data_IF_310953088606
#
_entry.id   IF_310953088606
#
_cell.length_a   1.000
_cell.length_b   1.000
_cell.length_c   1.000
_cell.angle_alpha   90.00
_cell.angle_beta   90.00
_cell.angle_gamma   90.00
#
_symmetry.space_group_name_H-M   'P 1'
#
loop_
_entity.id
_entity.type
_entity.pdbx_description
1 polymer ?
#
# COMPACT_ATOMS: atom_id res chain seq x y z
N UNK A 1 56.96 -26.92 -45.88
CA UNK A 1 55.93 -25.92 -45.67
C UNK A 1 54.45 -26.46 -45.54
N UNK A 2 54.19 -26.98 -43.77
CA UNK A 2 52.56 -27.32 -43.78
C UNK A 2 52.49 -26.05 -42.96
N UNK A 3 50.95 -25.40 -42.87
CA UNK A 3 50.57 -24.58 -42.43
C UNK A 3 49.59 -24.66 -41.46
N UNK A 4 49.42 -24.61 -40.44
CA UNK A 4 48.96 -24.85 -39.47
C UNK A 4 47.61 -23.65 -39.24
N UNK A 5 46.50 -23.94 -39.62
CA UNK A 5 45.58 -23.22 -39.37
C UNK A 5 45.24 -23.56 -37.69
N UNK A 6 45.17 -22.46 -36.99
CA UNK A 6 44.69 -22.64 -35.76
C UNK A 6 43.05 -22.09 -35.68
N UNK A 7 41.79 -22.80 -35.79
CA UNK A 7 40.61 -22.17 -35.79
C UNK A 7 40.06 -22.57 -34.12
N UNK A 8 40.37 -20.98 -33.93
CA UNK A 8 40.05 -20.81 -32.43
C UNK A 8 38.12 -20.90 -32.53
N UNK A 9 37.66 -22.03 -32.09
CA UNK A 9 36.29 -22.25 -31.60
C UNK A 9 36.14 -20.99 -30.48
N UNK A 10 35.43 -20.11 -30.62
CA UNK A 10 35.06 -18.71 -29.83
C UNK A 10 33.51 -19.53 -29.33
N UNK A 11 33.43 -20.39 -28.75
CA UNK A 11 31.95 -21.21 -28.69
C UNK A 11 31.21 -20.16 -27.44
N UNK A 12 30.31 -19.24 -28.30
CA UNK A 12 29.47 -18.25 -28.01
C UNK A 12 28.32 -18.98 -27.02
N UNK A 13 28.76 -19.37 -26.03
CA UNK A 13 27.70 -19.79 -24.79
C UNK A 13 26.79 -18.52 -24.61
N UNK A 14 25.56 -18.33 -25.72
CA UNK A 14 24.56 -17.47 -24.92
C UNK A 14 23.75 -18.12 -23.85
N UNK A 15 24.57 -17.78 -22.92
CA UNK A 15 23.63 -18.15 -21.34
C UNK A 15 22.42 -17.24 -21.33
N UNK A 16 21.02 -17.93 -21.78
CA UNK A 16 19.63 -18.17 -21.74
C UNK A 16 19.65 -17.67 -20.03
N UNK A 17 19.97 -16.43 -19.75
CA UNK A 17 19.32 -16.49 -18.62
C UNK A 17 17.91 -16.61 -18.59
N UNK A 18 17.69 -18.02 -17.42
CA UNK A 18 16.33 -17.97 -17.01
C UNK A 18 15.94 -17.02 -16.34
N UNK A 19 14.81 -15.69 -16.76
CA UNK A 19 14.16 -14.89 -15.71
C UNK A 19 13.41 -16.11 -14.92
N UNK A 20 13.68 -15.04 -13.43
CA UNK A 20 12.93 -15.82 -12.65
C UNK A 20 11.70 -14.67 -11.93
N UNK A 21 10.66 -15.37 -11.76
CA UNK A 21 9.35 -14.82 -11.46
C UNK A 21 10.13 -14.38 -9.81
N UNK A 22 9.37 -13.14 -9.64
CA UNK A 22 9.33 -11.91 -8.51
C UNK A 22 7.65 -11.75 -7.98
N UNK A 23 7.79 -11.82 -6.86
CA UNK A 23 6.82 -11.47 -6.41
C UNK A 23 6.20 -10.00 -5.26
N UNK A 24 5.81 -9.05 -5.27
CA UNK A 24 5.60 -7.70 -4.74
C UNK A 24 4.25 -8.62 -3.52
N UNK A 25 4.49 -8.17 -2.38
CA UNK A 25 3.26 -8.40 -1.50
C UNK A 25 2.94 -6.64 -1.19
N UNK A 26 1.91 -5.84 -0.72
CA UNK A 26 1.57 -4.73 0.08
C UNK A 26 0.55 -5.28 0.58
N UNK A 27 1.03 -4.53 1.84
CA UNK A 27 -0.24 -4.11 2.93
C UNK A 27 -0.92 -3.07 3.34
N UNK A 28 -2.35 -3.25 3.47
CA UNK A 28 -2.51 -2.23 4.30
C UNK A 28 -2.53 -1.95 5.62
N UNK A 29 -2.62 -1.03 6.16
CA UNK A 29 -2.20 -0.44 7.76
C UNK A 29 -3.04 -0.77 8.53
N UNK A 30 -4.42 0.04 8.17
CA UNK A 30 -5.41 -0.29 9.65
C UNK A 30 -6.02 -1.40 9.40
N UNK A 31 -6.25 -2.25 10.33
CA UNK A 31 -7.68 -3.62 10.13
C UNK A 31 -6.60 -4.68 9.58
N UNK A 32 -5.49 -4.29 9.22
CA UNK A 32 -4.11 -5.66 7.84
C UNK A 32 -2.86 -5.57 8.99
N UNK A 33 -2.43 -4.68 9.41
CA UNK A 33 -0.92 -4.33 10.40
C UNK A 33 -1.64 -4.04 11.87
N UNK A 34 -1.75 -3.57 11.72
CA UNK A 34 -2.39 -2.86 13.16
C UNK A 34 -3.98 -2.21 13.15
N UNK A 35 -4.42 -2.77 14.56
CA UNK A 35 -5.71 -2.39 15.28
C UNK A 35 -5.53 -0.67 16.03
N UNK A 36 -6.73 0.36 15.93
CA UNK A 36 -7.00 1.21 16.73
C UNK A 36 -7.60 0.47 18.35
N UNK A 37 -7.09 0.91 19.03
CA UNK A 37 -7.67 0.36 20.96
C UNK A 37 -8.86 1.25 21.13
N UNK A 38 -9.91 0.70 21.21
CA UNK A 38 -11.59 1.10 21.41
C UNK A 38 -11.89 2.47 21.10
N UNK A 39 -12.38 3.27 21.44
CA UNK A 39 -13.27 4.64 21.35
C UNK A 39 -12.58 5.64 21.62
N UNK A 40 -10.81 5.51 21.05
CA UNK A 40 -9.80 6.46 20.96
C UNK A 40 -9.82 6.22 19.11
N UNK A 41 -10.21 5.80 18.51
CA UNK A 41 -10.14 6.16 16.79
C UNK A 41 -10.11 7.40 16.69
N UNK A 42 -11.23 8.15 17.56
CA UNK A 42 -11.30 9.18 16.86
C UNK A 42 -10.63 10.60 17.50
N UNK A 43 -9.47 9.97 18.98
CA UNK A 43 -8.66 10.97 19.25
C UNK A 43 -7.39 10.54 18.86
N UNK A 44 -7.41 9.50 18.24
CA UNK A 44 -5.76 9.25 17.39
C UNK A 44 -5.30 10.74 16.95
N UNK A 45 -3.99 10.81 17.13
CA UNK A 45 -2.66 12.10 16.36
C UNK A 45 -3.36 12.00 14.97
N UNK A 46 -3.64 10.97 13.83
CA UNK A 46 -4.24 10.67 12.54
C UNK A 46 -5.41 11.58 12.67
N UNK A 47 -6.09 11.19 13.27
CA UNK A 47 -7.85 11.62 13.11
C UNK A 47 -7.34 13.55 13.65
N UNK A 48 -6.87 13.81 14.26
CA UNK A 48 -6.17 15.09 14.75
C UNK A 48 -5.72 16.03 13.69
N UNK A 49 -4.93 15.24 13.21
CA UNK A 49 -4.29 15.56 12.00
C UNK A 49 -5.10 16.37 10.31
N UNK A 50 -6.11 16.10 10.24
CA UNK A 50 -7.19 16.17 9.40
C UNK A 50 -7.86 17.69 9.60
N UNK A 51 -8.23 17.98 11.03
CA UNK A 51 -8.80 18.75 11.69
C UNK A 51 -8.00 19.93 11.52
N UNK A 52 -6.60 19.63 12.02
CA UNK A 52 -5.45 20.73 11.82
C UNK A 52 -4.97 21.15 10.19
N UNK A 53 -5.12 20.28 9.49
CA UNK A 53 -4.64 20.76 7.91
C UNK A 53 -5.88 21.50 7.48
N UNK A 54 -7.08 21.15 7.45
CA UNK A 54 -7.73 21.67 7.41
C UNK A 54 -8.33 23.28 7.80
N UNK A 55 -8.19 23.30 9.18
CA UNK A 55 -8.14 24.60 9.60
C UNK A 55 -6.71 25.51 9.41
N UNK A 56 -5.99 25.12 9.70
CA UNK A 56 -4.64 25.42 8.91
C UNK A 56 -4.86 26.28 7.79
N UNK A 57 -4.99 25.33 6.73
CA UNK A 57 -5.13 25.68 5.23
C UNK A 57 -5.67 26.31 4.64
N UNK A 58 -7.06 25.67 5.24
CA UNK A 58 -8.53 26.65 4.43
C UNK A 58 -9.12 27.19 5.14
N UNK A 59 -8.76 27.37 6.96
CA UNK A 59 -9.40 28.48 7.64
C UNK A 59 -8.87 29.27 8.31
N UNK A 60 -7.54 29.47 7.79
CA UNK A 60 -6.77 30.69 8.14
C UNK A 60 -6.35 30.38 9.82
N UNK A 61 -6.29 28.89 10.79
CA UNK A 61 -5.91 28.39 11.70
C UNK A 61 -7.07 28.75 12.69
N UNK A 62 -8.23 28.94 12.26
CA UNK A 62 -9.55 28.60 12.86
C UNK A 62 -10.00 27.05 12.59
N UNK A 63 -10.19 26.57 14.22
CA UNK A 63 -10.71 25.03 14.39
C UNK A 63 -11.98 24.98 13.61
N UNK A 64 -11.84 23.93 12.95
CA UNK A 64 -13.50 22.97 12.55
C UNK A 64 -13.50 22.01 13.18
N UNK A 65 -14.66 21.33 12.56
CA UNK A 65 -15.32 20.44 13.45
C UNK A 65 -14.24 18.86 13.10
N UNK A 66 -14.14 18.22 14.11
CA UNK A 66 -13.62 16.99 14.31
C UNK A 66 -14.37 16.14 13.05
N UNK A 67 -13.21 14.96 12.00
CA UNK A 67 -13.81 14.63 11.31
C UNK A 67 -15.22 13.15 11.18
N UNK A 68 -15.34 12.62 13.03
CA UNK A 68 -16.04 11.91 13.12
C UNK A 68 -17.64 12.97 13.36
N UNK A 69 -17.56 14.20 13.74
CA UNK A 69 -18.65 14.84 14.32
C UNK A 69 -19.06 15.58 12.77
N UNK A 70 -18.27 15.78 11.99
CA UNK A 70 -18.58 16.38 10.77
C UNK A 70 -18.89 14.97 9.17
N UNK A 71 -18.46 13.94 9.37
CA UNK A 71 -18.64 13.12 8.51
C UNK A 71 -19.65 11.45 9.23
N UNK A 72 -20.06 10.87 8.19
CA UNK A 72 -21.41 9.92 8.42
C UNK A 72 -19.64 8.67 8.30
N UNK A 73 -19.75 7.92 8.94
CA UNK A 73 -18.48 7.34 9.30
C UNK A 73 -17.91 6.54 7.86
N UNK A 74 -19.00 6.04 7.02
CA UNK A 74 -18.85 5.44 5.47
C UNK A 74 -18.40 6.44 4.52
N UNK A 75 -17.91 7.53 5.35
CA UNK A 75 -17.49 9.01 4.36
C UNK A 75 -15.77 8.70 4.97
N UNK A 76 -15.60 8.05 5.48
CA UNK A 76 -13.91 8.23 6.04
C UNK A 76 -13.40 6.90 6.39
N UNK A 77 -13.91 5.93 7.15
CA UNK A 77 -13.72 4.36 6.84
C UNK A 77 -13.26 3.91 5.62
N UNK A 78 -11.87 3.58 5.34
CA UNK A 78 -11.74 2.89 4.56
C UNK A 78 -11.27 3.57 3.02
N UNK A 79 -11.21 4.81 3.50
CA UNK A 79 -11.35 5.61 2.59
C UNK A 79 -9.67 6.27 2.39
N UNK A 80 -9.47 7.24 1.57
CA UNK A 80 -7.54 7.64 1.53
C UNK A 80 -7.77 9.26 1.94
N UNK A 81 -6.91 9.41 2.44
CA UNK A 81 -6.40 11.07 3.75
C UNK A 81 -7.26 12.01 2.81
N UNK A 82 -6.73 12.07 1.38
CA UNK A 82 -6.86 12.93 0.47
C UNK A 82 -8.67 13.35 0.20
N UNK A 83 -9.48 12.13 -0.12
CA UNK A 83 -10.55 11.90 -0.40
C UNK A 83 -11.32 12.80 1.25
N UNK A 84 -11.11 11.91 2.99
CA UNK A 84 -11.59 12.92 3.76
C UNK A 84 -11.18 13.72 3.70
N UNK A 85 -9.68 14.75 3.86
CA UNK A 85 -9.50 15.81 3.32
C UNK A 85 -10.86 16.95 2.62
N UNK A 86 -10.96 16.40 1.90
CA UNK A 86 -12.07 17.27 0.84
C UNK A 86 -13.33 17.04 0.99
N UNK A 87 -13.97 15.77 1.93
CA UNK A 87 -15.00 15.60 2.38
C UNK A 87 -15.06 16.60 3.59
N UNK A 88 -14.08 16.82 4.69
CA UNK A 88 -14.24 17.60 5.80
C UNK A 88 -14.15 18.95 5.47
N UNK A 89 -13.40 19.50 4.48
CA UNK A 89 -13.53 20.86 3.75
C UNK A 89 -14.72 21.13 3.50
N UNK A 90 -15.62 20.40 2.86
CA UNK A 90 -17.06 20.52 2.04
C UNK A 90 -18.22 20.34 3.50
N UNK A 91 -18.03 19.76 4.20
CA UNK A 91 -18.91 19.32 5.76
C UNK A 91 -18.87 20.90 6.34
N UNK A 92 -17.41 21.24 6.80
CA UNK A 92 -16.79 22.37 7.66
C UNK A 92 -17.25 23.72 7.37
N UNK A 93 -16.44 23.95 6.05
CA UNK A 93 -16.21 24.94 5.18
C UNK A 93 -17.10 25.57 4.05
N UNK A 94 -18.24 24.28 3.68
CA UNK A 94 -19.04 24.44 2.27
C UNK A 94 -18.00 24.77 1.49
N UNK A 95 -16.58 24.30 1.22
CA UNK A 95 -15.80 24.23 -0.10
C UNK A 95 -16.09 22.99 -1.02
N UNK A 96 -15.84 23.52 -2.22
CA UNK A 96 -16.30 22.29 -3.19
C UNK A 96 -14.89 21.98 -3.24
N UNK A 97 -14.78 20.23 -3.76
CA UNK A 97 -13.70 19.62 -4.03
C UNK A 97 -13.02 20.83 -4.87
N UNK A 98 -13.11 21.14 -5.99
CA UNK A 98 -12.67 21.87 -7.36
C UNK A 98 -11.85 23.25 -6.31
N UNK A 99 -12.02 23.85 -5.37
CA UNK A 99 -11.62 24.55 -4.67
C UNK A 99 -10.14 24.26 -3.78
N UNK A 100 -11.13 23.44 -2.99
CA UNK A 100 -9.97 22.63 -1.78
C UNK A 100 -8.87 21.63 -2.74
N UNK A 101 -9.13 20.79 -3.89
CA UNK A 101 -8.07 19.60 -4.30
C UNK A 101 -6.53 20.25 -4.58
N UNK A 102 -6.47 21.76 -5.01
CA UNK A 102 -5.71 22.37 -5.65
C UNK A 102 -4.56 22.43 -4.07
N UNK A 103 -4.91 22.38 -2.64
CA UNK A 103 -4.39 22.88 -1.61
C UNK A 103 -4.11 21.28 -1.21
N UNK A 104 -4.67 20.39 -1.76
CA UNK A 104 -3.94 18.77 -0.88
C UNK A 104 -2.91 18.52 -0.26
N UNK A 105 -1.75 19.09 -1.49
CA UNK A 105 -0.28 18.74 -1.42
C UNK A 105 0.34 19.57 0.28
N UNK A 106 -0.18 20.60 0.00
CA UNK A 106 -0.30 21.17 1.26
C UNK A 106 -1.08 20.80 2.84
N UNK A 107 -1.65 20.76 2.54
CA UNK A 107 -2.99 19.45 3.67
C UNK A 107 -1.51 18.53 3.93
N UNK A 108 -1.73 18.04 3.11
CA UNK A 108 -0.48 16.13 3.32
C UNK A 108 0.45 16.80 4.07
N UNK A 109 1.21 17.87 3.78
CA UNK A 109 2.23 18.50 4.34
C UNK A 109 1.97 18.88 6.06
N UNK A 110 1.11 19.87 5.90
CA UNK A 110 0.11 20.08 7.17
C UNK A 110 -0.15 19.18 8.21
N UNK A 111 0.08 17.93 7.76
CA UNK A 111 -0.86 16.72 8.50
C UNK A 111 0.64 15.79 8.92
N UNK A 112 1.36 15.97 8.20
CA UNK A 112 3.08 15.26 8.32
C UNK A 112 3.59 16.18 9.24
N UNK A 113 3.12 17.13 9.06
CA UNK A 113 3.84 18.26 10.15
C UNK A 113 3.79 18.34 11.69
N UNK A 114 2.52 18.29 11.65
CA UNK A 114 1.11 18.13 12.82
C UNK A 114 1.87 16.81 14.09
N UNK A 115 2.17 15.60 13.14
CA UNK A 115 2.36 14.26 13.58
C UNK A 115 4.31 13.94 13.69
N UNK A 116 5.04 14.76 12.93
CA UNK A 116 6.34 14.62 12.97
C UNK A 116 7.05 15.42 14.07
N UNK A 117 6.11 15.83 14.76
CA UNK A 117 6.47 16.98 16.17
C UNK A 117 6.14 15.91 17.39
N UNK A 118 5.86 15.34 17.12
CA UNK A 118 4.62 14.17 18.08
C UNK A 118 5.93 13.36 18.49
N UNK A 119 6.10 13.02 19.66
CA UNK A 119 6.73 11.62 20.46
C UNK A 119 6.71 10.59 19.86
N UNK A 120 7.04 9.25 19.62
CA UNK A 120 7.25 7.97 18.99
C UNK A 120 5.93 7.61 20.09
N UNK A 121 5.77 7.86 21.36
CA UNK A 121 4.80 7.21 21.98
C UNK A 121 3.17 7.65 21.99
N UNK A 122 3.59 8.70 21.53
CA UNK A 122 1.98 9.73 21.28
C UNK A 122 1.61 9.29 19.94
N UNK A 123 2.62 8.88 18.59
CA UNK A 123 1.55 8.26 17.95
C UNK A 123 1.64 6.95 17.80
N UNK A 124 2.15 5.74 18.57
CA UNK A 124 1.58 4.35 18.88
C UNK A 124 0.69 4.90 19.60
N UNK A 125 0.34 5.71 20.52
CA UNK A 125 -0.25 5.97 21.24
C UNK A 125 -1.90 5.01 21.00
N UNK A 126 -2.61 4.65 21.46
CA UNK A 126 -3.77 3.70 20.90
C UNK A 126 -3.64 2.98 19.45
N UNK A 127 -2.32 2.24 19.20
CA UNK A 127 -1.99 1.71 17.84
C UNK A 127 -1.45 0.46 18.28
N UNK A 128 -1.97 -0.55 18.06
CA UNK A 128 -1.16 -1.86 18.23
C UNK A 128 -1.13 -3.10 16.96
N UNK A 129 -0.26 -3.69 16.87
CA UNK A 129 -0.03 -4.62 15.81
C UNK A 129 -1.45 -6.03 16.26
N UNK A 130 -1.82 -6.09 14.66
CA UNK A 130 -2.76 -7.25 15.02
C UNK A 130 -1.31 -8.88 15.43
N UNK A 131 -2.41 -9.64 15.26
CA UNK A 131 -1.45 -11.24 15.79
C UNK A 131 -0.98 -11.61 14.75
N UNK A 132 0.29 -12.41 14.85
CA UNK A 132 1.09 -12.78 13.84
C UNK A 132 1.88 -11.33 12.54
N UNK A 133 1.28 -10.38 12.33
CA UNK A 133 1.94 -9.80 11.75
C UNK A 133 3.39 -9.63 12.05
N UNK A 134 4.28 -9.32 12.95
CA UNK A 134 5.35 -9.55 13.47
C UNK A 134 6.04 -10.14 13.44
N UNK A 135 5.42 -11.73 13.47
CA UNK A 135 6.16 -13.10 13.43
C UNK A 135 6.37 -13.09 11.80
N UNK A 136 5.20 -13.13 10.97
CA UNK A 136 5.53 -13.25 9.31
C UNK A 136 5.91 -12.56 8.46
N UNK A 137 6.11 -11.15 9.01
CA UNK A 137 6.87 -9.78 8.37
C UNK A 137 8.41 -10.70 8.85
N UNK A 138 8.66 -11.35 9.83
CA UNK A 138 9.93 -11.51 9.96
C UNK A 138 10.52 -12.57 9.35
N UNK A 139 9.60 -13.44 8.78
CA UNK A 139 9.79 -14.66 8.04
C UNK A 139 9.93 -14.14 6.55
N UNK A 140 8.79 -13.14 6.07
CA UNK A 140 8.94 -12.33 4.52
C UNK A 140 10.64 -11.55 4.32
N UNK A 141 11.03 -11.26 5.56
CA UNK A 141 12.28 -10.73 5.52
C UNK A 141 13.40 -11.69 5.19
N UNK A 142 13.01 -12.72 5.28
CA UNK A 142 14.28 -13.82 4.93
C UNK A 142 14.22 -14.37 2.88
N UNK A 143 13.24 -13.96 2.68
CA UNK A 143 12.74 -14.45 1.05
C UNK A 143 13.21 -13.54 0.28
N UNK A 144 13.87 -12.32 0.55
CA UNK A 144 14.54 -10.91 -0.25
C UNK A 144 14.59 -11.38 -1.72
N UNK A 145 15.14 -12.21 -1.22
CA UNK A 145 15.84 -12.98 -3.01
C UNK A 145 14.32 -13.35 -4.30
N UNK A 146 12.94 -13.51 -3.42
CA UNK A 146 11.65 -13.78 -4.13
C UNK A 146 10.73 -12.71 -4.14
N UNK A 147 11.30 -11.73 -2.90
CA UNK A 147 9.81 -10.95 -2.37
C UNK A 147 10.52 -9.95 -2.55
N UNK A 148 9.46 -8.56 -2.46
CA UNK A 148 9.42 -7.36 -2.14
C UNK A 148 8.46 -7.42 -1.32
N UNK A 149 8.43 -6.40 0.01
CA UNK A 149 7.28 -6.28 0.73
C UNK A 149 6.94 -4.87 0.46
N UNK A 150 6.36 -4.07 0.71
CA UNK A 150 5.43 -2.52 0.44
C UNK A 150 4.50 -2.30 1.15
N UNK A 151 3.90 -0.91 1.28
CA UNK A 151 2.51 -0.84 1.94
C UNK A 151 1.79 0.07 0.74
N UNK A 152 0.38 -0.46 1.10
CA UNK A 152 -0.38 0.52 -0.21
C UNK A 152 -1.71 0.99 1.09
N UNK A 153 -1.71 2.06 1.06
CA UNK A 153 -2.57 2.30 2.35
C UNK A 153 -3.12 3.82 1.79
N UNK A 154 -4.17 4.00 2.24
CA UNK A 154 -5.21 5.10 2.58
C UNK A 154 -4.28 6.56 3.07
N UNK A 155 -3.26 6.38 3.57
CA UNK A 155 -2.44 6.57 4.80
C UNK A 155 -1.45 8.04 3.86
N UNK A 156 -1.32 9.41 4.18
CA UNK A 156 0.02 10.55 3.95
C UNK A 156 1.02 9.27 4.47
N UNK A 157 2.37 9.00 3.15
CA UNK A 157 2.92 8.21 3.39
C UNK A 157 4.08 8.68 4.47
N UNK A 158 4.14 9.61 4.92
CA UNK A 158 4.99 9.84 6.17
C UNK A 158 4.48 9.57 7.34
N UNK A 159 3.39 9.65 7.66
CA UNK A 159 2.32 9.35 8.43
C UNK A 159 2.19 7.55 8.48
N UNK A 160 2.19 7.11 7.40
CA UNK A 160 1.85 5.68 7.40
C UNK A 160 3.69 5.08 8.33
N UNK A 161 4.87 6.05 7.56
CA UNK A 161 6.19 5.55 7.80
C UNK A 161 6.39 5.41 9.69
N UNK A 162 5.59 6.74 9.81
CA UNK A 162 6.22 7.16 11.89
C UNK A 162 5.00 5.75 12.12
N UNK A 163 4.18 5.47 11.99
CA UNK A 163 2.95 4.30 12.38
C UNK A 163 3.88 3.33 12.66
N UNK A 164 4.30 2.82 11.69
CA UNK A 164 5.28 1.52 11.39
C UNK A 164 6.55 1.50 12.05
N UNK A 165 7.15 2.29 12.31
CA UNK A 165 8.04 2.50 13.28
C UNK A 165 7.67 2.28 14.45
N UNK A 166 6.74 3.13 15.08
CA UNK A 166 6.41 3.08 16.15
C UNK A 166 5.41 1.93 16.61
N UNK A 167 5.17 0.72 16.05
CA UNK A 167 4.80 -0.29 16.11
C UNK A 167 5.43 -1.57 16.36
N UNK A 168 7.39 -1.53 15.35
CA UNK A 168 7.80 -2.35 15.55
C UNK A 168 7.68 -2.80 14.27
N UNK A 169 6.84 -2.24 12.79
CA UNK A 169 6.98 -2.95 11.92
C UNK A 169 8.32 -3.25 11.06
N UNK A 170 8.65 -1.34 11.17
CA UNK A 170 9.63 -1.50 10.56
C UNK A 170 11.28 -2.16 10.69
N UNK A 171 11.25 -2.33 12.05
CA UNK A 171 12.56 -3.19 12.58
C UNK A 171 12.05 -4.43 12.00
N UNK A 172 11.26 -4.91 11.88
CA UNK A 172 11.56 -6.38 11.10
C UNK A 172 12.13 -6.77 9.79
N UNK A 173 12.56 -5.67 8.85
CA UNK A 173 13.17 -5.15 7.94
C UNK A 173 12.60 -5.97 6.69
N UNK A 174 10.98 -6.37 6.59
CA UNK A 174 10.62 -6.86 5.93
C UNK A 174 10.37 -6.08 4.84
N UNK A 175 9.86 -4.58 5.34
CA UNK A 175 9.32 -3.53 3.74
C UNK A 175 10.63 -3.47 3.41
N UNK A 176 10.56 -3.00 2.06
CA UNK A 176 11.70 -3.06 1.17
C UNK A 176 11.61 -1.83 0.89
N UNK A 177 13.07 -1.02 0.77
CA UNK A 177 13.27 0.50 0.73
C UNK A 177 12.58 1.37 -0.15
N UNK A 178 12.88 2.03 -0.55
CA UNK A 178 11.93 2.99 -1.23
C UNK A 178 12.12 3.36 -2.47
N UNK A 179 11.57 3.38 -3.62
CA UNK A 179 11.63 3.40 -5.01
C UNK A 179 12.42 5.02 -5.21
N UNK A 180 13.50 5.20 -6.07
CA UNK A 180 14.01 6.17 -6.09
C UNK A 180 12.95 7.32 -6.53
N UNK A 181 11.90 6.64 -6.85
CA UNK A 181 10.66 7.69 -7.46
C UNK A 181 9.83 8.56 -6.68
N UNK A 182 10.38 7.80 -5.66
CA UNK A 182 9.01 7.94 -4.21
C UNK A 182 9.42 9.33 -3.83
N UNK A 183 8.37 9.88 -2.77
CA UNK A 183 8.67 11.58 -2.63
C UNK A 183 9.54 11.56 -1.11
N UNK A 184 10.36 12.40 -0.56
CA UNK A 184 10.43 12.33 0.43
C UNK A 184 9.85 13.14 1.36
N UNK A 185 10.03 12.82 2.71
CA UNK A 185 9.34 13.65 3.96
C UNK A 185 10.61 13.47 5.00
N UNK A 186 10.92 15.09 4.70
CA UNK A 186 11.99 15.45 5.71
C UNK A 186 11.54 14.55 7.47
N UNK A 187 12.54 14.49 8.00
CA UNK A 187 12.59 13.46 9.29
C UNK A 187 11.81 12.20 9.21
N UNK A 188 11.53 11.88 7.94
CA UNK A 188 11.28 10.10 8.24
C UNK A 188 11.78 9.63 6.44
N UNK A 189 13.24 10.04 6.13
CA UNK A 189 13.93 9.78 5.08
C UNK A 189 14.78 8.33 5.60
N UNK A 190 15.00 7.81 6.46
CA UNK A 190 15.62 6.83 7.32
C UNK A 190 14.38 5.94 7.28
N UNK A 191 13.52 5.81 7.51
CA UNK A 191 12.74 4.98 8.04
C UNK A 191 11.03 4.94 6.34
N UNK A 192 12.21 5.04 5.60
CA UNK A 192 11.68 5.02 4.32
C UNK A 192 11.39 3.70 3.53
N UNK A 193 10.20 3.28 2.76
CA UNK A 193 10.04 2.16 2.66
C UNK A 193 9.42 1.77 0.92
N UNK A 194 8.99 0.93 0.41
CA UNK A 194 8.16 0.45 -0.96
C UNK A 194 7.12 0.63 -0.58
N UNK A 195 5.62 1.91 -1.43
CA UNK A 195 4.26 1.53 -1.37
C UNK A 195 3.94 2.38 -2.35
N UNK A 196 2.55 2.30 -2.08
CA UNK A 196 1.36 3.73 -2.76
C UNK A 196 0.89 3.89 -1.80
N UNK A 197 1.05 5.68 -1.16
CA UNK A 197 0.32 5.79 -0.53
C UNK A 197 -1.10 7.07 -0.21
N UNK A 198 -1.65 7.54 0.38
CA UNK A 198 -2.57 8.57 0.38
C UNK A 198 -2.12 9.56 -0.38
N UNK A 199 -0.68 10.09 -0.29
CA UNK A 199 -0.58 11.18 -0.73
C UNK A 199 -0.08 10.97 -2.65
N UNK A 200 0.33 9.96 -2.65
CA UNK A 200 0.71 9.47 -4.42
C UNK A 200 -0.32 9.82 -5.37
N UNK A 201 -1.91 9.49 -4.94
CA UNK A 201 -2.78 9.78 -5.38
C UNK A 201 -3.94 9.97 -4.58
N UNK A 202 -4.84 11.19 -5.47
CA UNK A 202 -6.73 11.59 -4.63
C UNK A 202 -7.19 11.65 -5.91
N UNK A 203 -8.07 11.33 -6.46
CA UNK A 203 -9.09 11.88 -7.57
C UNK A 203 -9.97 13.40 -7.55
N UNK A 204 -9.71 13.36 -6.32
CA UNK A 204 -10.74 14.87 -5.67
C UNK A 204 -11.99 14.60 -6.51
N UNK A 205 -12.78 13.30 -6.35
CA UNK A 205 -14.02 13.01 -6.92
C UNK A 205 -15.04 12.36 -5.91
N UNK A 206 -15.13 13.71 -4.81
CA UNK A 206 -15.76 12.57 -3.77
C UNK A 206 -17.03 12.44 -3.31
N UNK A 207 -17.77 12.66 -4.32
CA UNK A 207 -19.64 12.44 -4.41
C UNK A 207 -19.37 11.00 -5.00
N UNK A 208 -18.40 10.38 -5.76
CA UNK A 208 -18.12 8.93 -6.87
C UNK A 208 -17.53 8.08 -5.08
N UNK A 209 -18.50 7.30 -4.97
CA UNK A 209 -18.32 6.80 -3.50
C UNK A 209 -17.19 5.26 -3.82
N UNK A 210 -17.03 5.08 -4.89
CA UNK A 210 -16.00 4.02 -5.98
C UNK A 210 -14.76 4.08 -5.71
N UNK A 211 -14.50 5.69 -6.05
CA UNK A 211 -13.39 6.56 -5.44
C UNK A 211 -12.57 5.57 -4.16
N UNK A 212 -13.30 5.23 -3.24
CA UNK A 212 -12.49 4.82 -2.15
C UNK A 212 -11.78 3.14 -2.20
N UNK A 213 -12.24 2.59 -3.38
CA UNK A 213 -11.62 1.70 -4.07
C UNK A 213 -10.60 1.70 -5.27
N UNK A 214 -11.48 2.63 -6.07
CA UNK A 214 -10.51 3.14 -7.37
C UNK A 214 -8.90 3.89 -6.90
N UNK A 215 -9.38 4.76 -6.18
CA UNK A 215 -7.98 5.90 -5.54
C UNK A 215 -6.59 4.59 -5.05
N UNK A 216 -7.60 3.82 -4.66
CA UNK A 216 -6.65 2.41 -3.75
C UNK A 216 -6.10 1.89 -4.69
N UNK A 217 -6.45 1.31 -5.86
CA UNK A 217 -6.41 0.93 -6.66
C UNK A 217 -5.26 1.21 -7.83
N UNK A 218 -5.51 2.23 -7.85
CA UNK A 218 -4.16 3.46 -8.43
C UNK A 218 -3.08 3.13 -7.30
N UNK A 219 -3.33 3.42 -6.29
CA UNK A 219 -1.96 3.17 -5.61
C UNK A 219 -1.28 1.95 -5.69
N UNK A 220 -1.96 0.63 -5.63
CA UNK A 220 -1.23 -0.69 -6.04
C UNK A 220 -0.41 -0.56 -7.22
N UNK A 221 -1.15 0.20 -8.31
CA UNK A 221 -0.61 0.27 -9.63
C UNK A 221 1.00 1.30 -9.80
N UNK A 222 0.77 2.07 -8.91
CA UNK A 222 2.51 2.76 -8.32
C UNK A 222 2.85 1.97 -7.46
N UNK A 223 2.46 1.09 -6.41
CA UNK A 223 3.94 0.20 -6.16
C UNK A 223 4.44 -0.61 -6.80
N UNK A 224 3.47 -1.20 -7.43
CA UNK A 224 3.66 -2.05 -8.66
C UNK A 224 4.82 -1.81 -9.60
N UNK A 225 4.73 -0.41 -10.04
CA UNK A 225 5.52 0.32 -11.12
C UNK A 225 6.76 0.67 -10.33
N UNK A 226 6.90 1.20 -9.13
CA UNK A 226 7.85 1.18 -7.82
C UNK A 226 8.70 0.13 -7.92
N UNK A 227 7.96 -1.08 -7.94
CA UNK A 227 8.87 -2.48 -7.46
C UNK A 227 9.38 -2.86 -8.95
N UNK A 228 8.57 -2.71 -10.11
CA UNK A 228 9.40 -2.62 -11.46
C UNK A 228 10.57 -1.80 -11.78
N UNK A 229 10.52 -0.78 -11.29
CA UNK A 229 11.54 0.36 -11.50
C UNK A 229 13.04 -0.28 -10.26
N UNK A 230 12.14 -0.73 -9.40
CA UNK A 230 13.71 -1.01 -8.14
C UNK A 230 14.28 -2.32 -9.05
N UNK A 231 13.62 -3.39 -9.14
CA UNK A 231 13.67 -4.83 -10.01
C UNK A 231 14.82 -4.33 -11.29
N UNK A 232 14.58 -3.28 -12.06
CA UNK A 232 15.40 -2.92 -13.28
C UNK A 232 16.47 -2.10 -12.91
N UNK A 233 16.35 -1.21 -11.55
CA UNK A 233 17.69 -0.56 -11.71
C UNK A 233 18.70 -1.33 -10.61
N UNK A 234 18.37 -2.33 -9.78
CA UNK A 234 19.37 -2.95 -8.91
C UNK A 234 19.85 -3.80 -9.50
N UNK A 235 20.87 -3.99 -9.57
CA UNK A 235 21.81 -5.46 -10.02
C UNK A 235 21.94 -6.85 -9.41
N UNK A 236 21.71 -6.14 -7.75
CA UNK A 236 21.01 -7.97 -6.99
C UNK A 236 19.82 -8.78 -7.86
N UNK A 237 18.72 -7.76 -8.68
CA UNK A 237 17.65 -8.06 -8.73
C UNK A 237 17.61 -8.67 -10.21
N UNK A 238 19.27 -8.25 -11.12
CA UNK A 238 18.80 -8.50 -12.49
C UNK A 238 18.64 -10.04 -13.13
N UNK A 239 17.93 -9.78 -14.34
CA UNK A 239 17.25 -11.13 -14.45
C UNK A 239 16.05 -11.38 -13.68
N UNK A 240 15.83 -10.69 -12.67
CA UNK A 240 14.14 -10.77 -12.48
C UNK A 240 12.81 -10.17 -13.31
N UNK A 241 12.06 -10.71 -12.97
CA UNK A 241 10.72 -9.91 -13.26
C UNK A 241 9.67 -9.82 -12.59
N UNK A 242 9.11 -8.89 -12.40
CA UNK A 242 7.79 -9.14 -11.57
C UNK A 242 6.80 -9.44 -12.32
N UNK A 243 6.13 -11.19 -11.78
CA UNK A 243 5.27 -11.58 -11.98
C UNK A 243 4.08 -12.01 -11.50
N UNK A 244 3.81 -11.56 -10.08
CA UNK A 244 2.94 -11.55 -9.48
C UNK A 244 2.57 -10.27 -8.19
N UNK A 245 1.89 -10.08 -8.31
CA UNK A 245 1.42 -8.38 -6.73
C UNK A 245 0.06 -9.64 -6.15
N UNK A 246 0.73 -9.23 -4.97
CA UNK A 246 -0.31 -9.59 -3.59
C UNK A 246 -0.62 -8.30 -2.81
N UNK A 247 -1.80 -7.98 -2.89
CA UNK A 247 -2.21 -6.99 -2.32
C UNK A 247 -3.00 -7.48 -0.65
N UNK A 248 -2.89 -7.25 0.34
CA UNK A 248 -3.21 -7.76 1.55
C UNK A 248 -3.92 -6.68 2.34
N UNK A 249 -5.30 -6.96 2.90
CA UNK A 249 -5.92 -5.78 3.45
C UNK A 249 -7.28 -6.17 4.03
N UNK A 250 -7.92 -5.43 4.71
CA UNK A 250 -8.99 -6.21 5.57
C UNK A 250 -10.74 -5.42 5.27
N UNK A 251 -10.58 -4.39 4.18
CA UNK A 251 -11.55 -3.57 3.65
C UNK A 251 -12.40 -4.07 2.91
N UNK A 252 -13.51 -4.15 2.44
CA UNK A 252 -14.07 -4.35 0.44
C UNK A 252 -13.10 -3.06 -0.43
N UNK A 253 -12.54 -2.31 0.05
CA UNK A 253 -11.76 -1.22 -0.63
C UNK A 253 -10.88 -1.77 -0.78
N UNK A 254 -9.97 -2.69 0.08
CA UNK A 254 -8.84 -3.38 -0.88
C UNK A 254 -8.97 -4.49 -1.48
N UNK A 255 -10.33 -5.27 -1.28
CA UNK A 255 -10.47 -6.67 -2.22
C UNK A 255 -10.86 -5.80 -3.91
N UNK A 256 -11.55 -4.91 -3.82
CA UNK A 256 -11.91 -4.04 -4.85
C UNK A 256 -11.22 -2.89 -5.42
N UNK A 257 -9.78 -2.87 -4.78
CA UNK A 257 -9.12 -2.39 -5.45
C UNK A 257 -7.75 -3.36 -6.25
N UNK A 258 -7.38 -4.59 -6.00
CA UNK A 258 -6.91 -5.18 -6.53
C UNK A 258 -7.44 -6.12 -7.70
N UNK A 259 -9.44 -6.58 -7.33
CA UNK A 259 -9.66 -6.61 -8.08
C UNK A 259 -9.98 -5.66 -9.50
N UNK A 260 -9.95 -4.18 -9.07
CA UNK A 260 -9.85 -3.25 -10.34
C UNK A 260 -8.33 -3.52 -10.86
N UNK A 261 -7.39 -3.86 -10.47
CA UNK A 261 -6.17 -3.82 -11.21
C UNK A 261 -6.18 -5.36 -11.93
N UNK A 262 -6.63 -6.14 -11.03
CA UNK A 262 -6.43 -7.87 -12.19
C UNK A 262 -7.23 -7.39 -13.30
N UNK A 263 -9.10 -6.57 -13.31
CA UNK A 263 -9.39 -6.24 -14.88
C UNK A 263 -8.31 -5.83 -15.97
N UNK A 264 -7.27 -4.75 -15.53
CA UNK A 264 -6.70 -3.82 -16.30
C UNK A 264 -5.50 -4.83 -16.33
N UNK A 265 -5.16 -6.01 -15.39
CA UNK A 265 -3.94 -6.90 -15.91
C UNK A 265 -4.11 -8.10 -17.05
N UNK A 266 -6.12 -8.11 -16.84
CA UNK A 266 -6.20 -8.69 -17.93
C UNK A 266 -6.53 -8.30 -19.55
N UNK A 267 -7.20 -7.28 -19.38
CA UNK A 267 -7.11 -6.25 -20.51
C UNK A 267 -5.76 -5.87 -21.10
N UNK A 268 -4.57 -5.99 -20.51
CA UNK A 268 -3.24 -6.04 -20.70
C UNK A 268 -2.50 -7.38 -21.84
N UNK A 269 -3.05 -8.62 -20.65
CA UNK A 269 -2.78 -10.22 -21.48
C UNK A 269 -3.52 -10.26 -22.86
N UNK A 270 -5.09 -9.78 -22.84
CA UNK A 270 -5.59 -9.51 -24.36
C UNK A 270 -5.34 -8.90 -25.15
N UNK A 271 -4.64 -8.16 -25.24
CA UNK A 271 -3.99 -7.17 -25.78
C UNK A 271 -2.54 -7.35 -26.24
N UNK A 272 -1.92 -8.63 -25.58
CA UNK A 272 -0.85 -9.32 -25.69
C UNK A 272 0.52 -8.55 -24.73
N UNK A 273 -0.02 -7.47 -24.29
CA UNK A 273 0.93 -6.82 -23.60
C UNK A 273 1.71 -7.34 -22.25
N UNK A 274 2.94 -7.22 -21.85
CA UNK A 274 3.62 -7.48 -19.75
C UNK A 274 2.78 -7.51 -19.11
N UNK A 275 1.80 -8.90 -18.42
CA UNK A 275 0.88 -8.48 -17.58
C UNK A 275 1.39 -9.17 -16.26
N UNK A 276 0.77 -8.95 -15.15
CA UNK A 276 0.90 -10.17 -13.89
C UNK A 276 -0.01 -10.21 -13.35
N UNK A 277 0.34 -11.55 -12.59
CA UNK A 277 -1.17 -12.17 -11.33
C UNK A 277 -1.23 -11.45 -10.63
N UNK A 278 -2.49 -10.75 -10.01
CA UNK A 278 -2.91 -10.23 -9.13
C UNK A 278 -3.61 -11.08 -7.86
N UNK A 279 -3.03 -11.27 -7.04
CA UNK A 279 -3.25 -12.20 -5.74
C UNK A 279 -4.15 -11.15 -4.80
N UNK A 280 -4.85 -11.29 -3.85
CA UNK A 280 -5.41 -10.60 -2.75
C UNK A 280 -5.74 -11.68 -1.62
N UNK A 281 -5.59 -11.61 -0.39
CA UNK A 281 -4.98 -12.06 0.73
C UNK A 281 -6.60 -10.97 1.58
N UNK A 282 -7.29 -11.79 1.75
CA UNK A 282 -8.65 -11.02 2.29
C UNK A 282 -8.48 -11.25 3.48
N UNK A 283 -8.22 -9.98 4.63
CA UNK A 283 -8.05 -11.20 6.62
C UNK A 283 -9.28 -10.60 7.04
N UNK A 284 -10.18 -11.16 7.82
CA UNK A 284 -11.35 -10.65 8.46
C UNK A 284 -10.89 -10.14 9.83
N UNK A 285 -9.78 -9.42 9.84
CA UNK A 285 -9.47 -8.92 11.20
C UNK A 285 -9.70 -7.60 11.27
N UNK A 286 -10.33 -6.96 10.54
CA UNK A 286 -11.03 -5.46 10.31
C UNK A 286 -12.25 -5.55 10.98
N UNK A 287 -13.01 -4.53 10.49
CA UNK A 287 -14.33 -4.17 10.52
C UNK A 287 -15.41 -5.29 9.57
N UNK A 288 -14.71 -5.95 8.54
CA UNK A 288 -15.83 -6.69 7.84
C UNK A 288 -15.59 -8.28 7.67
N UNK A 289 -16.92 -8.99 7.57
CA UNK A 289 -17.01 -10.45 7.95
C UNK A 289 -16.07 -10.80 6.69
N UNK A 290 -15.75 -12.34 7.15
CA UNK A 290 -14.98 -13.16 5.76
C UNK A 290 -15.49 -13.62 5.06
N UNK A 291 -17.27 -13.39 4.86
CA UNK A 291 -17.97 -14.12 4.16
C UNK A 291 -18.04 -12.58 3.40
N UNK A 292 -18.60 -11.71 3.13
CA UNK A 292 -18.59 -10.29 2.81
C UNK A 292 -17.81 -10.29 2.08
N UNK A 293 -16.08 -10.38 2.42
CA UNK A 293 -15.05 -9.74 1.73
C UNK A 293 -14.78 -11.11 0.40
N UNK A 294 -15.12 -12.57 1.05
CA UNK A 294 -15.40 -13.44 -0.19
C UNK A 294 -16.36 -13.48 -1.41
N UNK A 295 -17.68 -12.78 -1.05
CA UNK A 295 -18.44 -12.26 -2.21
C UNK A 295 -17.95 -11.20 -2.71
N UNK A 296 -17.18 -9.83 -2.75
CA UNK A 296 -16.37 -8.82 -2.84
C UNK A 296 -15.67 -9.95 -4.31
N UNK A 297 -14.41 -10.64 -3.31
CA UNK A 297 -13.64 -11.37 -4.10
C UNK A 297 -14.33 -11.94 -5.41
N UNK A 298 -14.97 -12.75 -5.27
CA UNK A 298 -16.08 -13.53 -6.07
C UNK A 298 -14.31 -14.72 -6.33
N UNK A 299 -14.73 -15.76 -7.69
CA UNK A 299 -13.56 -16.69 -8.24
C UNK A 299 -12.74 -16.56 -8.83
N UNK A 300 -11.61 -17.00 -8.73
CA UNK A 300 -10.20 -16.87 -8.83
C UNK A 300 -10.45 -17.43 -10.45
N UNK A 301 -9.61 -16.58 -10.64
CA UNK A 301 -9.17 -16.83 -12.44
C UNK A 301 -7.67 -17.16 -12.63
N UNK A 302 -7.34 -18.60 -12.87
CA UNK A 302 -5.94 -18.86 -13.05
C UNK A 302 -5.05 -17.74 -13.83
N UNK A 303 -3.70 -17.74 -13.14
CA UNK A 303 -3.03 -16.53 -13.59
C UNK A 303 -3.39 -14.96 -13.56
N UNK A 304 -4.36 -14.86 -13.07
CA UNK A 304 -4.80 -13.17 -13.65
C UNK A 304 -5.78 -12.60 -11.88
N UNK A 305 -6.52 -13.29 -11.32
CA UNK A 305 -6.81 -13.14 -10.46
C UNK A 305 -6.97 -14.48 -9.15
N UNK A 306 -6.02 -14.55 -7.89
CA UNK A 306 -6.39 -15.00 -7.52
C UNK A 306 -6.58 -14.70 -5.53
N UNK A 307 -7.77 -14.58 -5.68
CA UNK A 307 -8.00 -13.83 -4.17
C UNK A 307 -7.80 -15.44 -3.15
N UNK A 308 -7.73 -15.51 -1.84
CA UNK A 308 -7.58 -15.98 -0.74
C UNK A 308 -8.51 -15.20 0.79
N UNK A 309 -8.72 -15.59 1.11
CA UNK A 309 -9.60 -14.99 2.21
C UNK A 309 -9.31 -15.92 3.96
N UNK A 310 -8.91 -15.43 4.79
CA UNK A 310 -8.15 -15.76 6.07
C UNK A 310 -9.26 -15.50 6.72
N UNK A 311 -9.35 -16.12 7.64
CA UNK A 311 -10.48 -15.48 8.74
C UNK A 311 -9.75 -14.87 9.89
N UNK A 312 -8.33 -15.86 10.02
CA UNK A 312 -7.67 -15.01 11.54
C UNK A 312 -6.45 -14.14 11.12
N UNK A 313 -7.14 -13.61 9.78
CA UNK A 313 -5.92 -12.80 9.06
C UNK A 313 -4.68 -12.84 9.53
N UNK A 314 -3.59 -12.00 9.86
CA UNK A 314 -1.81 -13.24 9.54
C UNK A 314 -1.37 -13.41 10.41
N UNK A 315 -2.66 -13.78 11.51
CA UNK A 315 -2.25 -15.23 12.75
C UNK A 315 -2.63 -16.34 11.92
N UNK A 316 -2.94 -16.40 11.01
CA UNK A 316 -3.27 -17.70 10.24
C UNK A 316 -1.93 -18.65 10.27
N UNK A 317 -1.55 -19.20 10.41
CA UNK A 317 -0.31 -20.15 10.02
C UNK A 317 -0.30 -20.61 8.65
N UNK A 318 -1.29 -19.83 7.90
CA UNK A 318 -1.00 -20.65 6.24
C UNK A 318 -1.06 -19.67 5.24
N UNK A 319 -0.68 -18.01 6.03
CA UNK A 319 -0.71 -16.75 5.49
C UNK A 319 0.72 -16.83 4.58
N UNK A 320 1.72 -17.46 4.90
CA UNK A 320 2.81 -17.04 3.97
C UNK A 320 2.16 -18.06 2.88
N UNK A 321 1.56 -19.25 2.99
CA UNK A 321 1.09 -19.61 1.51
C UNK A 321 0.18 -19.07 0.95
N UNK A 322 -0.37 -18.51 1.66
CA UNK A 322 -1.70 -17.55 0.70
C UNK A 322 -1.04 -16.26 -0.29
N UNK A 323 0.49 -15.93 0.23
CA UNK A 323 0.69 -14.67 -0.31
C UNK A 323 1.37 -15.72 -1.95
N UNK A 324 1.24 -17.19 -1.89
CA UNK A 324 1.56 -17.81 -3.32
C UNK A 324 3.17 -17.19 -3.44
N UNK A 325 4.05 -17.39 -3.21
CA UNK A 325 5.23 -17.01 -3.29
C UNK A 325 5.59 -17.50 -4.55
N UNK A 326 6.09 -17.21 -5.66
CA UNK A 326 6.70 -17.68 -7.10
C UNK A 326 8.43 -18.32 -6.29
N UNK A 327 8.39 -19.67 -6.22
CA UNK A 327 9.74 -20.04 -6.40
C UNK A 327 10.58 -19.76 -7.57
N UNK A 328 11.58 -19.46 -7.56
CA UNK A 328 12.63 -19.50 -8.19
C UNK A 328 13.23 -20.77 -9.10
#
# INVERSE_FOLDING_TARGET
MKSFQFFTYLTFFALIHRIAGFTLITFDVDGTLVKGSGNAMNASAHSRAYTHAVSTILNNGNPVQPVAEALPIHLYHGSTDGLILLRLARATLNLESKDSFPKLEEMFNCMYDFISDMEEGEVANHITTLPGVLEHLKTLATMKNNVMCGLVTGNVEGIARKKMKAVGVFETNALSPPCQTQKSWYGANDIGFLGGFGSDYCSGKIDDLDRNHLDRGEQIAIAVNRCRNILESNKEYAGKKLKKVVHVGDAPADVLAAKWLSQVQADLKEKGGEYICVGCVAVATGSYPADELRQLAGESIPGIWEPIILEDGMGDASFIEACAIIDS
#
